data_IF_770387842850
#
_entry.id   IF_770387842850
#
_cell.length_a   1.000
_cell.length_b   1.000
_cell.length_c   1.000
_cell.angle_alpha   90.00
_cell.angle_beta   90.00
_cell.angle_gamma   90.00
#
_symmetry.space_group_name_H-M   'P 1'
#
loop_
_entity.id
_entity.type
_entity.pdbx_description
1 polymer ?
#
# COMPACT_ATOMS: atom_id res chain seq x y z
N UNK A 1 42.34 -56.38 -56.17
CA UNK A 1 43.32 -55.23 -56.47
C UNK A 1 42.62 -54.11 -57.03
N UNK A 2 42.84 -52.76 -57.00
CA UNK A 2 42.15 -51.41 -57.54
C UNK A 2 41.18 -51.41 -56.87
N UNK A 3 40.85 -50.66 -55.98
CA UNK A 3 40.59 -49.53 -55.97
C UNK A 3 40.38 -48.10 -56.35
N UNK A 4 39.57 -47.16 -55.53
CA UNK A 4 38.72 -45.91 -56.08
C UNK A 4 37.52 -46.27 -56.39
N UNK A 5 36.28 -45.86 -56.23
CA UNK A 5 35.88 -44.49 -56.04
C UNK A 5 34.31 -44.45 -54.90
N UNK A 6 34.27 -43.35 -54.28
CA UNK A 6 33.02 -42.71 -54.08
C UNK A 6 32.92 -42.61 -52.54
N UNK A 7 33.93 -42.17 -52.12
CA UNK A 7 33.84 -41.09 -51.28
C UNK A 7 33.75 -39.61 -51.95
N UNK A 8 32.26 -39.38 -52.04
CA UNK A 8 32.31 -37.75 -52.53
C UNK A 8 30.30 -37.79 -51.80
N UNK A 9 30.35 -37.09 -51.15
CA UNK A 9 29.18 -36.00 -50.92
C UNK A 9 28.91 -36.16 -49.20
N UNK A 10 28.52 -34.20 -48.29
CA UNK A 10 28.44 -33.74 -48.83
C UNK A 10 28.07 -32.84 -47.40
N UNK A 11 29.10 -31.94 -47.46
CA UNK A 11 29.20 -30.26 -47.18
C UNK A 11 28.95 -30.08 -45.38
N UNK A 12 29.82 -29.47 -45.19
CA UNK A 12 30.02 -28.47 -44.34
C UNK A 12 29.10 -27.08 -44.03
N UNK A 13 27.95 -27.39 -43.06
CA UNK A 13 27.45 -26.56 -42.27
C UNK A 13 27.74 -25.84 -41.03
N UNK A 14 29.28 -26.28 -40.59
CA UNK A 14 29.33 -25.33 -39.26
C UNK A 14 30.22 -24.04 -39.16
N UNK A 15 30.84 -23.60 -40.38
CA UNK A 15 31.38 -22.17 -40.35
C UNK A 15 30.49 -21.01 -40.25
N UNK A 16 28.88 -21.18 -41.03
CA UNK A 16 28.37 -20.04 -41.16
C UNK A 16 27.59 -19.47 -39.94
N UNK A 17 27.72 -20.54 -39.32
CA UNK A 17 26.48 -20.15 -37.90
C UNK A 17 27.52 -19.60 -36.87
N UNK A 18 28.51 -19.16 -36.86
CA UNK A 18 29.68 -18.76 -36.19
C UNK A 18 29.67 -17.35 -36.50
N UNK A 19 29.91 -17.29 -37.65
CA UNK A 19 30.28 -16.16 -38.51
C UNK A 19 29.13 -15.07 -37.89
N UNK A 20 27.86 -15.88 -38.70
CA UNK A 20 26.72 -14.82 -37.89
C UNK A 20 26.36 -14.64 -36.46
N UNK A 21 26.59 -15.43 -35.08
CA UNK A 21 27.39 -15.17 -34.12
C UNK A 21 27.80 -13.79 -33.59
N UNK A 22 28.71 -13.45 -34.40
CA UNK A 22 30.01 -12.66 -34.11
C UNK A 22 29.47 -11.03 -35.03
N UNK A 23 28.90 -11.32 -36.06
CA UNK A 23 28.37 -10.09 -36.25
C UNK A 23 27.14 -9.39 -35.62
N UNK A 24 26.23 -10.07 -35.23
CA UNK A 24 25.32 -10.00 -33.82
C UNK A 24 25.33 -9.54 -32.98
N UNK A 25 26.87 -9.12 -31.89
CA UNK A 25 27.29 -8.88 -31.10
C UNK A 25 27.93 -7.08 -31.35
N UNK A 26 28.07 -7.36 -32.74
CA UNK A 26 29.07 -6.00 -33.40
C UNK A 26 28.54 -4.80 -33.80
N UNK A 27 26.86 -5.36 -33.74
CA UNK A 27 25.87 -4.49 -33.88
C UNK A 27 25.26 -3.52 -32.31
N UNK A 28 25.25 -4.51 -31.36
CA UNK A 28 24.86 -4.08 -30.17
C UNK A 28 25.67 -3.16 -29.31
N UNK A 29 26.68 -3.22 -29.55
CA UNK A 29 28.00 -2.27 -28.95
C UNK A 29 27.80 -0.61 -28.90
N UNK A 30 27.45 -0.58 -30.69
CA UNK A 30 27.73 0.61 -31.65
C UNK A 30 26.67 1.54 -31.63
N UNK A 31 25.15 1.43 -30.60
CA UNK A 31 24.35 2.19 -30.70
C UNK A 31 24.03 2.75 -29.14
N UNK A 32 24.93 2.29 -28.54
CA UNK A 32 24.55 2.51 -27.11
C UNK A 32 25.75 3.93 -26.72
N UNK A 33 25.65 5.00 -25.80
CA UNK A 33 26.42 5.86 -25.60
C UNK A 33 26.57 7.40 -26.43
N UNK A 34 26.42 7.88 -26.93
CA UNK A 34 26.10 8.89 -27.47
C UNK A 34 24.92 10.01 -27.29
N UNK A 35 24.60 9.70 -25.63
CA UNK A 35 23.85 10.27 -24.28
C UNK A 35 24.95 11.45 -24.23
N UNK A 36 25.58 12.88 -25.01
CA UNK A 36 25.85 13.66 -24.69
C UNK A 36 25.49 14.53 -23.34
N UNK A 37 25.84 14.17 -22.31
CA UNK A 37 24.93 14.66 -21.14
C UNK A 37 24.96 16.04 -20.86
N UNK A 38 24.47 16.77 -21.85
CA UNK A 38 24.11 18.37 -21.78
C UNK A 38 24.03 18.61 -20.39
N UNK A 39 25.26 19.00 -19.91
CA UNK A 39 25.25 19.61 -18.55
C UNK A 39 24.48 20.83 -18.38
N UNK A 40 23.19 21.16 -18.11
CA UNK A 40 22.64 22.10 -17.91
C UNK A 40 23.93 23.72 -17.97
N UNK A 41 23.65 24.75 -18.77
CA UNK A 41 24.27 25.60 -18.11
C UNK A 41 23.83 26.14 -16.55
N UNK A 42 25.26 26.68 -16.34
CA UNK A 42 24.47 27.66 -14.78
C UNK A 42 23.44 28.95 -14.88
N UNK A 43 23.37 29.58 -16.35
CA UNK A 43 22.24 30.08 -16.00
C UNK A 43 20.81 29.60 -16.65
N UNK A 44 20.84 28.40 -17.36
CA UNK A 44 19.55 27.49 -17.45
C UNK A 44 19.39 26.80 -15.98
N UNK A 45 20.65 26.74 -15.18
CA UNK A 45 19.87 26.22 -13.86
C UNK A 45 19.23 27.35 -12.78
N UNK A 46 19.62 28.68 -12.94
CA UNK A 46 19.28 29.91 -12.29
C UNK A 46 17.30 29.88 -12.86
N UNK A 47 17.51 30.13 -14.02
CA UNK A 47 16.25 30.19 -14.89
C UNK A 47 15.11 28.95 -14.38
N UNK A 48 15.67 27.49 -14.11
CA UNK A 48 14.68 26.95 -13.69
C UNK A 48 14.60 26.78 -11.72
N UNK A 49 15.54 26.98 -11.18
CA UNK A 49 15.45 26.96 -10.01
C UNK A 49 14.77 28.77 -9.59
N UNK A 50 14.52 29.79 -10.44
CA UNK A 50 13.59 31.00 -10.34
C UNK A 50 12.29 30.60 -10.63
N UNK A 51 11.73 29.54 -11.56
CA UNK A 51 10.51 29.07 -12.33
C UNK A 51 10.43 28.38 -10.73
N UNK A 52 10.56 27.29 -10.42
CA UNK A 52 10.66 26.78 -8.67
C UNK A 52 10.06 27.55 -7.46
N UNK A 53 11.21 28.62 -7.73
CA UNK A 53 11.04 29.67 -6.45
C UNK A 53 9.43 30.58 -6.32
N UNK A 54 9.31 30.95 -7.65
CA UNK A 54 8.03 31.69 -8.54
C UNK A 54 6.78 30.41 -8.11
N UNK A 55 7.05 29.23 -8.51
CA UNK A 55 5.84 28.28 -7.98
C UNK A 55 5.38 28.24 -6.70
N UNK A 56 6.70 27.91 -6.30
CA UNK A 56 6.92 27.86 -4.36
C UNK A 56 5.42 29.18 -3.74
N UNK A 57 6.02 30.55 -4.06
CA UNK A 57 5.40 31.74 -3.76
C UNK A 57 3.52 31.62 -4.30
N UNK A 58 3.93 30.98 -5.40
CA UNK A 58 2.24 30.60 -5.95
C UNK A 58 1.32 29.76 -5.43
N UNK A 59 2.13 28.77 -4.53
CA UNK A 59 1.89 27.68 -3.58
C UNK A 59 0.97 26.41 -4.72
N UNK A 60 2.23 26.62 -6.09
CA UNK A 60 2.19 25.30 -6.60
C UNK A 60 3.72 24.54 -6.26
N UNK A 61 3.09 23.54 -5.10
CA UNK A 61 3.98 22.86 -4.86
C UNK A 61 4.48 21.81 -5.48
N UNK A 62 3.76 21.04 -6.18
CA UNK A 62 3.98 20.10 -7.04
C UNK A 62 5.00 20.58 -7.60
N UNK A 63 4.86 21.52 -8.74
CA UNK A 63 5.56 22.14 -9.85
C UNK A 63 6.78 22.92 -9.37
N UNK A 64 6.81 23.56 -8.23
CA UNK A 64 8.47 23.72 -7.47
C UNK A 64 8.88 22.69 -7.17
N UNK A 65 8.51 21.53 -6.66
CA UNK A 65 9.46 20.89 -6.48
C UNK A 65 9.99 20.25 -7.70
N UNK A 66 9.43 19.59 -8.47
CA UNK A 66 9.42 19.15 -10.28
C UNK A 66 10.70 20.19 -10.88
N UNK A 67 10.78 21.35 -10.51
CA UNK A 67 11.57 22.39 -11.11
C UNK A 67 13.24 22.51 -10.38
N UNK A 68 12.55 22.23 -8.33
CA UNK A 68 13.94 22.12 -7.87
C UNK A 68 14.54 20.66 -8.01
N UNK A 69 14.08 19.98 -7.75
CA UNK A 69 14.51 18.44 -8.20
C UNK A 69 15.43 18.45 -9.46
N UNK A 70 15.32 19.36 -10.64
CA UNK A 70 16.21 19.27 -11.70
C UNK A 70 17.20 19.91 -11.19
N UNK A 71 17.14 21.15 -10.64
CA UNK A 71 18.31 22.12 -10.36
C UNK A 71 19.22 21.11 -9.21
N UNK A 72 19.04 20.47 -8.00
CA UNK A 72 19.51 20.05 -7.31
C UNK A 72 20.05 18.36 -7.88
N UNK A 73 19.49 18.15 -9.14
CA UNK A 73 20.16 16.71 -9.30
C UNK A 73 21.59 17.25 -10.40
N UNK A 74 21.36 18.43 -10.92
CA UNK A 74 22.17 19.08 -11.77
C UNK A 74 23.47 19.24 -10.87
N UNK A 75 22.98 20.21 -9.83
CA UNK A 75 24.29 20.55 -8.82
C UNK A 75 23.22 20.52 -7.71
N UNK A 76 23.62 19.22 -7.00
CA UNK A 76 23.61 19.07 -5.69
C UNK A 76 24.38 19.77 -4.54
N UNK A 77 25.23 20.60 -4.92
CA UNK A 77 26.00 21.99 -4.00
C UNK A 77 25.25 22.81 -3.96
N UNK A 78 24.50 22.96 -4.57
CA UNK A 78 23.20 24.24 -5.04
C UNK A 78 22.37 24.21 -3.28
N UNK A 79 22.88 24.92 -2.08
CA UNK A 79 21.93 24.87 -0.85
C UNK A 79 20.98 25.73 -0.76
N UNK A 80 20.59 26.43 -1.93
CA UNK A 80 19.54 27.06 -1.86
C UNK A 80 18.49 26.45 -2.56
N UNK A 81 18.84 25.54 -3.58
CA UNK A 81 17.80 24.72 -4.57
C UNK A 81 17.37 23.65 -3.22
N UNK A 82 18.85 22.88 -2.81
CA UNK A 82 18.37 21.93 -1.36
C UNK A 82 17.61 22.50 -0.67
N UNK A 83 17.77 23.52 0.59
CA UNK A 83 16.91 23.88 1.19
C UNK A 83 15.60 24.60 1.06
N UNK A 84 15.21 24.79 -0.35
CA UNK A 84 13.96 25.56 -1.06
C UNK A 84 13.21 24.15 -1.21
N UNK A 85 13.98 23.08 -1.69
CA UNK A 85 13.23 22.17 -1.88
C UNK A 85 12.51 21.62 -0.46
N UNK A 86 13.32 21.37 0.25
CA UNK A 86 12.65 20.95 1.76
C UNK A 86 11.53 21.72 2.29
N UNK A 87 11.60 22.98 1.92
CA UNK A 87 9.97 23.32 2.42
C UNK A 87 9.26 23.31 1.47
N UNK A 88 9.06 23.25 -0.02
CA UNK A 88 8.38 22.99 -0.94
C UNK A 88 8.32 21.67 -0.77
N UNK A 89 8.30 20.64 -0.21
CA UNK A 89 8.35 18.97 0.31
C UNK A 89 7.31 19.14 0.95
N UNK A 90 7.86 19.68 2.14
CA UNK A 90 7.08 19.77 3.76
C UNK A 90 5.88 20.41 3.13
N UNK A 91 5.92 21.43 2.26
CA UNK A 91 4.68 22.29 2.02
C UNK A 91 3.77 21.21 1.99
N UNK A 92 4.22 21.11 0.59
CA UNK A 92 3.35 19.78 -0.32
C UNK A 92 2.66 18.76 0.64
N UNK A 93 3.56 18.08 1.74
CA UNK A 93 3.22 16.92 2.92
C UNK A 93 1.89 17.71 3.61
N UNK A 94 1.90 18.55 4.02
CA UNK A 94 1.29 19.72 4.58
C UNK A 94 -0.18 19.50 4.36
N UNK A 95 -0.14 20.39 2.60
CA UNK A 95 -1.43 20.53 1.78
C UNK A 95 -2.20 18.92 1.94
N UNK A 96 -1.19 17.93 1.42
CA UNK A 96 -1.57 16.41 1.43
C UNK A 96 -2.53 15.79 2.27
N UNK A 97 -1.94 16.21 4.04
CA UNK A 97 -2.14 16.14 5.05
C UNK A 97 -3.56 16.23 5.46
N UNK A 98 -3.93 17.78 4.86
CA UNK A 98 -5.09 18.50 5.08
C UNK A 98 -6.49 17.87 4.05
N UNK A 99 -5.73 17.27 3.39
CA UNK A 99 -6.78 16.36 1.80
C UNK A 99 -6.76 14.79 2.83
N UNK A 100 -6.33 14.46 3.92
CA UNK A 100 -6.75 13.61 4.48
C UNK A 100 -5.95 12.37 3.93
N UNK A 101 -5.03 12.64 3.09
CA UNK A 101 -3.85 11.66 2.45
C UNK A 101 -2.98 11.33 2.98
N UNK A 102 -2.48 10.90 4.37
CA UNK A 102 -1.87 10.90 5.23
C UNK A 102 -0.84 10.02 5.15
N UNK A 103 -0.57 8.86 4.57
CA UNK A 103 0.29 7.93 4.09
C UNK A 103 1.48 8.66 3.02
N UNK A 104 0.67 8.97 1.97
CA UNK A 104 1.11 9.90 1.44
C UNK A 104 2.40 10.76 2.02
N UNK A 105 1.11 11.78 2.45
CA UNK A 105 1.87 13.12 3.15
C UNK A 105 3.11 12.88 3.91
N UNK A 106 2.98 11.62 4.40
CA UNK A 106 4.11 11.33 5.26
C UNK A 106 5.47 10.76 4.39
N UNK A 107 5.44 10.21 3.38
CA UNK A 107 6.46 9.93 2.68
C UNK A 107 7.09 10.86 1.47
N UNK A 108 6.42 12.00 1.34
CA UNK A 108 6.86 13.55 1.45
C UNK A 108 7.63 14.24 2.02
N UNK A 109 6.65 13.95 3.54
CA UNK A 109 7.98 14.61 4.71
C UNK A 109 8.98 13.95 4.88
N UNK A 110 9.40 12.85 4.73
CA UNK A 110 10.16 12.08 4.74
C UNK A 110 11.73 12.26 3.42
N UNK A 111 10.77 12.68 2.57
CA UNK A 111 11.71 13.31 1.59
C UNK A 111 12.00 14.41 2.04
N UNK A 112 11.17 15.44 2.11
CA UNK A 112 12.01 16.73 2.58
C UNK A 112 13.20 16.49 4.04
N UNK A 113 13.05 16.16 4.59
CA UNK A 113 14.46 15.06 5.30
C UNK A 113 15.09 14.99 4.75
N UNK A 114 15.39 14.22 3.91
CA UNK A 114 16.09 13.68 3.43
C UNK A 114 17.08 14.54 3.14
N UNK A 115 16.78 15.45 1.93
CA UNK A 115 17.29 17.24 1.81
C UNK A 115 17.67 17.95 2.63
N UNK A 116 16.87 17.91 3.83
CA UNK A 116 16.85 19.37 4.86
C UNK A 116 16.63 18.79 6.48
N UNK A 117 17.46 18.04 7.01
CA UNK A 117 17.25 16.92 7.77
C UNK A 117 17.18 18.33 9.38
N UNK A 118 17.63 19.42 8.87
CA UNK A 118 17.69 20.44 10.46
C UNK A 118 16.29 21.15 10.21
N UNK A 119 15.52 21.05 9.30
CA UNK A 119 13.95 21.51 8.63
C UNK A 119 12.81 21.10 10.14
N UNK A 120 13.27 21.85 11.35
CA UNK A 120 12.59 21.75 12.24
C UNK A 120 10.63 21.51 11.89
N UNK A 121 10.15 22.42 10.94
CA UNK A 121 8.77 22.13 10.60
C UNK A 121 8.29 21.07 10.11
N UNK A 122 9.61 20.46 9.06
CA UNK A 122 9.43 18.84 8.41
C UNK A 122 8.89 18.36 9.78
N UNK A 123 10.02 17.63 11.16
CA UNK A 123 10.09 16.79 11.78
C UNK A 123 8.49 16.98 13.09
N UNK A 124 8.20 18.48 12.34
CA UNK A 124 6.76 18.34 13.45
C UNK A 124 5.68 17.84 12.45
N UNK A 125 5.78 18.42 11.29
CA UNK A 125 4.70 17.84 10.16
C UNK A 125 4.75 16.59 10.23
N UNK A 126 6.15 16.37 10.66
CA UNK A 126 6.00 14.63 10.26
C UNK A 126 5.60 14.01 11.81
N UNK A 127 5.49 14.31 12.86
CA UNK A 127 5.26 13.82 14.45
C UNK A 127 3.14 14.32 14.37
N UNK A 128 2.86 15.18 13.23
CA UNK A 128 1.65 15.39 13.75
C UNK A 128 0.71 14.24 12.69
N UNK A 129 1.66 14.46 11.41
CA UNK A 129 0.93 13.34 10.32
C UNK A 129 0.83 11.90 11.17
N UNK A 130 2.13 11.55 11.93
CA UNK A 130 2.26 10.19 12.99
C UNK A 130 1.14 10.01 14.28
N UNK A 131 1.12 11.28 14.27
CA UNK A 131 0.05 11.21 15.66
C UNK A 131 -1.82 10.94 14.83
N UNK A 132 -1.88 12.07 14.17
CA UNK A 132 -2.87 11.73 13.49
C UNK A 132 -3.40 10.10 12.71
N UNK A 133 -2.17 9.79 12.17
CA UNK A 133 -2.83 7.77 11.80
C UNK A 133 -2.50 7.57 12.93
N UNK A 134 -2.01 7.53 13.75
CA UNK A 134 -2.45 6.83 15.13
C UNK A 134 -3.48 6.61 15.97
N UNK A 135 -4.07 8.05 16.13
CA UNK A 135 -5.80 8.27 16.29
C UNK A 135 -6.42 7.48 15.47
N UNK A 136 -6.29 7.58 14.15
CA UNK A 136 -7.17 6.91 13.20
C UNK A 136 -6.98 5.24 13.35
N UNK A 137 -6.14 4.58 13.40
CA UNK A 137 -6.08 3.34 13.88
C UNK A 137 -6.48 2.49 14.81
N UNK A 138 -6.25 3.92 16.17
CA UNK A 138 -6.94 3.37 17.84
C UNK A 138 -8.41 3.71 17.64
N UNK A 139 -9.04 4.45 17.13
CA UNK A 139 -10.59 5.03 16.79
C UNK A 139 -10.77 3.68 16.35
N UNK A 140 -10.46 2.92 14.97
CA UNK A 140 -10.75 1.64 14.31
C UNK A 140 -10.81 0.67 15.29
N UNK A 141 -10.01 0.32 16.10
CA UNK A 141 -9.51 -0.97 16.29
C UNK A 141 -10.73 -0.65 18.34
N UNK A 142 -10.52 0.05 18.68
CA UNK A 142 -11.87 0.87 20.16
C UNK A 142 -13.50 0.54 19.08
N UNK A 143 -13.57 0.91 18.14
CA UNK A 143 -14.83 1.03 17.25
C UNK A 143 -14.84 -0.89 17.24
N UNK A 144 -14.10 -1.98 16.42
CA UNK A 144 -14.12 -3.15 16.55
C UNK A 144 -14.27 -4.18 17.78
N UNK A 145 -13.22 -3.48 18.94
CA UNK A 145 -13.81 -3.57 20.51
C UNK A 145 -15.37 -3.99 20.45
N UNK A 146 -16.01 -2.62 20.29
CA UNK A 146 -17.11 -2.57 21.01
C UNK A 146 -18.45 -3.01 19.97
N UNK A 147 -17.58 -3.65 18.95
CA UNK A 147 -18.93 -4.48 18.01
C UNK A 147 -18.47 -5.74 18.52
N UNK A 148 -17.02 -6.43 18.76
CA UNK A 148 -16.86 -7.58 19.74
C UNK A 148 -17.93 -8.06 20.66
N UNK A 149 -17.80 -7.38 21.82
CA UNK A 149 -18.27 -7.13 22.72
C UNK A 149 -19.70 -7.48 22.97
N UNK A 150 -20.21 -6.02 21.99
CA UNK A 150 -22.07 -6.34 21.77
C UNK A 150 -22.24 -7.73 20.95
N UNK A 151 -21.87 -8.00 20.15
CA UNK A 151 -22.15 -9.37 19.47
C UNK A 151 -21.62 -10.61 20.42
N UNK A 152 -21.01 -10.62 20.81
CA UNK A 152 -21.03 -11.87 22.48
C UNK A 152 -22.24 -11.31 23.18
N UNK A 153 -22.23 -10.18 23.77
CA UNK A 153 -23.44 -10.31 24.50
C UNK A 153 -24.53 -10.74 24.11
N UNK A 154 -25.52 -10.32 22.98
CA UNK A 154 -26.17 -10.80 22.18
C UNK A 154 -26.04 -12.42 21.71
N UNK A 155 -25.20 -12.82 21.77
CA UNK A 155 -24.78 -14.63 22.05
C UNK A 155 -25.39 -15.50 22.93
N UNK A 156 -25.12 -14.43 24.23
CA UNK A 156 -24.71 -14.89 25.59
C UNK A 156 -26.36 -14.74 26.09
N UNK A 157 -27.06 -13.76 26.08
CA UNK A 157 -28.36 -13.24 26.21
C UNK A 157 -29.24 -14.54 25.10
N UNK A 158 -29.55 -14.69 23.65
CA UNK A 158 -29.44 -15.61 22.71
C UNK A 158 -29.58 -17.39 23.36
N UNK A 159 -28.47 -17.38 23.91
CA UNK A 159 -27.88 -18.33 24.68
C UNK A 159 -29.18 -18.69 26.27
N UNK A 160 -29.12 -17.83 26.68
CA UNK A 160 -29.86 -17.76 27.90
C UNK A 160 -31.39 -17.72 27.63
N UNK A 161 -31.82 -17.30 26.54
CA UNK A 161 -33.14 -17.49 26.09
C UNK A 161 -33.63 -18.66 25.41
N UNK A 162 -32.47 -19.02 24.75
CA UNK A 162 -33.00 -21.13 24.36
C UNK A 162 -32.87 -21.68 25.67
N UNK A 163 -31.91 -21.57 26.16
CA UNK A 163 -32.01 -22.46 27.34
C UNK A 163 -33.07 -22.31 28.51
N UNK A 164 -33.95 -20.87 28.77
CA UNK A 164 -34.63 -20.96 29.35
C UNK A 164 -36.43 -21.37 28.51
N UNK A 165 -36.51 -20.72 27.28
CA UNK A 165 -37.29 -22.01 26.40
C UNK A 165 -36.98 -23.23 26.31
N UNK A 166 -36.28 -23.98 26.56
CA UNK A 166 -35.65 -25.46 26.63
C UNK A 166 -36.18 -26.42 27.81
N UNK A 167 -36.15 -25.52 29.17
CA UNK A 167 -36.42 -25.80 30.52
C UNK A 167 -37.97 -25.53 30.51
N UNK A 168 -38.67 -24.79 29.92
CA UNK A 168 -39.85 -24.06 29.94
C UNK A 168 -40.89 -25.49 29.30
N UNK A 169 -40.40 -25.76 27.99
CA UNK A 169 -40.82 -26.40 26.81
C UNK A 169 -40.26 -28.29 27.92
N UNK A 170 -39.45 -28.34 28.46
CA UNK A 170 -39.42 -29.39 29.21
C UNK A 170 -40.47 -29.76 30.44
N UNK A 171 -40.52 -28.63 31.38
CA UNK A 171 -41.61 -28.07 31.99
C UNK A 171 -43.45 -28.77 32.13
N UNK A 172 -43.77 -27.98 30.58
CA UNK A 172 -44.90 -27.81 29.96
C UNK A 172 -45.18 -29.41 29.16
N UNK A 173 -44.23 -30.13 28.86
CA UNK A 173 -43.76 -31.64 28.17
C UNK A 173 -44.69 -32.45 29.51
N UNK A 174 -43.95 -32.29 30.73
CA UNK A 174 -44.14 -33.45 32.15
C UNK A 174 -45.07 -33.10 32.45
N UNK A 175 -46.12 -31.73 32.46
CA UNK A 175 -47.40 -31.41 32.84
C UNK A 175 -48.12 -31.76 32.11
N UNK A 176 -48.49 -31.80 30.51
CA UNK A 176 -49.23 -32.42 30.05
C UNK A 176 -49.02 -34.13 29.98
N UNK A 177 -47.81 -34.60 29.68
CA UNK A 177 -47.79 -36.41 30.63
C UNK A 177 -48.80 -36.48 31.86
N UNK A 178 -48.33 -35.78 32.59
CA UNK A 178 -49.08 -35.66 34.25
C UNK A 178 -50.47 -35.70 34.09
N UNK A 179 -51.00 -34.70 33.64
CA UNK A 179 -52.61 -34.95 33.16
C UNK A 179 -52.96 -36.22 32.45
N UNK A 180 -52.25 -36.11 31.10
CA UNK A 180 -52.66 -37.24 30.73
C UNK A 180 -53.40 -38.78 31.60
N UNK A 181 -51.93 -39.21 32.04
CA UNK A 181 -51.70 -40.23 33.45
C UNK A 181 -52.84 -39.73 34.01
N UNK A 182 -53.45 -38.79 34.74
CA UNK A 182 -54.84 -38.34 35.86
C UNK A 182 -55.60 -38.24 34.75
N UNK A 183 -55.77 -38.24 33.58
CA UNK A 183 -56.99 -38.71 32.98
C UNK A 183 -57.18 -40.24 32.79
N UNK A 184 -56.35 -40.69 32.43
CA UNK A 184 -56.26 -42.25 32.25
C UNK A 184 -56.97 -42.52 33.52
N UNK A 185 -56.47 -42.39 34.54
CA UNK A 185 -56.38 -43.23 35.53
C UNK A 185 -57.67 -42.82 36.37
N UNK A 186 -58.39 -41.37 36.07
CA UNK A 186 -59.64 -40.98 36.62
C UNK A 186 -61.14 -42.02 35.44
N UNK A 187 -60.46 -42.10 34.11
CA UNK A 187 -61.31 -43.15 33.01
C UNK A 187 -61.30 -44.49 33.47
N UNK A 188 -60.33 -45.26 34.39
CA UNK A 188 -59.90 -46.57 34.84
C UNK A 188 -61.02 -46.54 36.11
N UNK A 189 -60.87 -45.45 36.77
CA UNK A 189 -61.50 -45.28 38.31
C UNK A 189 -63.04 -45.47 37.84
N UNK A 190 -63.65 -44.82 37.10
CA UNK A 190 -64.94 -44.68 36.47
C UNK A 190 -65.99 -45.67 36.03
N UNK A 191 -64.69 -46.55 35.33
CA UNK A 191 -65.20 -47.81 34.16
C UNK A 191 -65.36 -49.20 35.47
N UNK A 192 -64.64 -48.96 36.64
CA UNK A 192 -64.70 -49.75 37.69
C UNK A 192 -65.89 -49.97 38.78
N UNK A 193 -66.77 -48.80 38.39
CA UNK A 193 -67.81 -48.39 39.16
C UNK A 193 -68.79 -48.98 38.43
#
# INVERSE_FOLDING_TARGET
>A
MKIIDMIVRKKSGFPALLAFLLLLTATFFYSGFTALSYAATPAELERIFSSGADKYLAKDWSGAVEDLKKVVAADPGNLRAVGLLGRALNAQAADMAGKGELEKALRVVDEALTYAPELNDAKDTKTKIEKEIRQIADKDADSRRRRAYAEQRQREEAAARRTQQEEYDKKLGAERKQRELREKNLLEQVSRQ
#
